data_IF_296638861995
#
_entry.id   IF_296638861995
#
_cell.length_a   1.000
_cell.length_b   1.000
_cell.length_c   1.000
_cell.angle_alpha   90.00
_cell.angle_beta   90.00
_cell.angle_gamma   90.00
#
_symmetry.space_group_name_H-M   'P 1'
#
loop_
_entity.id
_entity.type
_entity.pdbx_description
1 polymer ?
#
# COMPACT_ATOMS: atom_id res chain seq x y z
N UNK A 1 -5.13 16.82 24.98
CA UNK A 1 -4.79 16.77 23.55
C UNK A 1 -3.25 15.80 23.73
N UNK A 2 -3.56 14.59 23.04
CA UNK A 2 -2.17 13.34 23.12
C UNK A 2 -1.18 13.81 22.16
N UNK A 3 -0.48 13.42 22.30
CA UNK A 3 0.78 13.53 21.81
C UNK A 3 0.86 13.00 19.92
N UNK A 4 0.85 13.47 19.16
CA UNK A 4 0.51 13.04 17.82
C UNK A 4 1.38 11.80 17.22
N UNK A 5 2.32 10.94 18.13
CA UNK A 5 2.55 10.19 17.85
C UNK A 5 1.52 9.30 17.92
N UNK A 6 1.00 8.97 19.12
CA UNK A 6 0.05 8.24 19.54
C UNK A 6 -1.67 8.17 18.93
N UNK A 7 -1.54 8.77 17.57
CA UNK A 7 -2.51 9.18 16.79
C UNK A 7 -2.97 7.43 16.11
N UNK A 8 -3.80 7.09 15.56
CA UNK A 8 -4.14 5.98 14.89
C UNK A 8 -3.84 6.06 13.37
N UNK A 9 -3.69 7.56 12.90
CA UNK A 9 -2.62 7.52 11.35
C UNK A 9 -1.54 7.27 11.53
N UNK A 10 -1.00 8.15 12.64
CA UNK A 10 0.58 8.12 12.52
C UNK A 10 1.08 6.95 13.70
N UNK A 11 0.27 6.17 13.74
CA UNK A 11 0.77 4.74 14.72
C UNK A 11 0.82 3.70 13.15
N UNK A 12 -0.59 3.85 12.43
CA UNK A 12 -0.93 3.34 11.54
C UNK A 12 0.47 3.47 10.51
N UNK A 13 0.81 4.54 10.04
CA UNK A 13 1.69 5.06 9.12
C UNK A 13 3.14 3.92 9.66
N UNK A 14 3.70 4.37 11.25
CA UNK A 14 5.12 3.56 11.85
C UNK A 14 4.63 2.39 11.79
N UNK A 15 3.62 1.80 11.73
CA UNK A 15 3.25 0.26 11.78
C UNK A 15 3.35 -0.38 10.26
N UNK A 16 3.59 0.26 9.22
CA UNK A 16 2.78 0.20 8.09
C UNK A 16 4.62 0.21 7.39
N UNK A 17 5.39 1.43 7.73
CA UNK A 17 6.42 1.41 7.27
C UNK A 17 7.42 0.11 7.75
N UNK A 18 7.74 0.04 9.09
CA UNK A 18 7.79 -1.60 9.41
C UNK A 18 7.23 -2.89 8.98
N UNK A 19 6.50 -2.84 8.42
CA UNK A 19 6.17 -4.29 8.26
C UNK A 19 6.14 -4.10 6.74
N UNK A 20 6.45 -3.25 5.67
CA UNK A 20 7.18 -3.01 4.33
C UNK A 20 8.59 -3.17 4.38
N UNK A 21 9.18 -2.57 5.68
CA UNK A 21 10.58 -3.03 5.73
C UNK A 21 10.62 -4.91 5.55
N UNK A 22 9.92 -5.35 6.51
CA UNK A 22 9.89 -7.26 6.75
C UNK A 22 9.61 -7.96 5.32
N UNK A 23 8.59 -7.05 4.28
CA UNK A 23 7.49 -7.70 4.23
C UNK A 23 8.36 -8.22 2.58
N UNK A 24 9.52 -7.98 2.07
CA UNK A 24 10.42 -9.02 0.96
C UNK A 24 11.44 -10.36 1.66
N UNK A 25 11.66 -10.42 3.00
CA UNK A 25 12.18 -11.56 3.27
C UNK A 25 11.26 -12.65 3.18
N UNK A 26 9.78 -12.15 2.75
CA UNK A 26 9.40 -13.44 2.61
C UNK A 26 9.07 -13.97 1.21
N UNK A 27 9.60 -15.09 0.84
CA UNK A 27 9.71 -15.87 -0.69
C UNK A 27 7.87 -16.02 -1.27
N UNK A 28 7.18 -16.60 -0.31
CA UNK A 28 6.44 -17.07 -0.27
C UNK A 28 4.93 -16.32 0.41
N UNK A 29 3.86 -15.75 -0.09
CA UNK A 29 2.85 -14.95 0.77
C UNK A 29 1.83 -15.79 1.13
N UNK A 30 2.21 -16.83 2.47
CA UNK A 30 1.17 -17.66 2.99
C UNK A 30 0.64 -17.39 4.41
N UNK A 31 0.14 -18.44 5.65
CA UNK A 31 -1.02 -18.18 6.44
C UNK A 31 0.68 -17.57 7.92
N UNK A 32 1.70 -18.26 7.27
CA UNK A 32 2.65 -17.71 8.05
C UNK A 32 3.36 -16.37 7.92
N UNK A 33 3.89 -16.10 6.70
CA UNK A 33 3.93 -15.21 6.63
C UNK A 33 3.10 -13.41 6.67
N UNK A 34 1.88 -14.12 7.32
CA UNK A 34 0.98 -13.04 7.33
C UNK A 34 0.90 -13.41 8.94
N UNK A 35 0.75 -14.68 9.67
CA UNK A 35 1.26 -14.93 11.35
C UNK A 35 2.59 -13.78 11.80
N UNK A 36 3.28 -13.79 11.08
CA UNK A 36 4.44 -12.85 11.66
C UNK A 36 4.57 -11.90 11.59
N UNK A 37 4.00 -11.06 10.16
CA UNK A 37 3.48 -10.21 10.18
C UNK A 37 2.66 -9.40 11.45
N UNK A 38 1.64 -10.22 11.64
CA UNK A 38 0.92 -9.88 13.23
C UNK A 38 0.98 -9.62 14.45
N UNK A 39 2.10 -10.60 14.26
CA UNK A 39 2.66 -10.87 15.56
C UNK A 39 3.91 -9.75 15.36
N UNK A 40 4.32 -9.34 14.59
CA UNK A 40 5.11 -8.06 14.63
C UNK A 40 4.60 -6.74 14.56
N UNK A 41 3.10 -6.63 14.07
CA UNK A 41 2.27 -5.29 14.47
C UNK A 41 2.11 -5.46 16.29
N UNK A 42 1.83 -6.90 16.43
CA UNK A 42 1.19 -6.59 17.94
C UNK A 42 2.13 -6.34 18.96
N UNK A 43 3.73 -6.59 18.73
CA UNK A 43 5.18 -6.09 19.59
C UNK A 43 5.45 -4.87 19.60
N UNK A 44 5.16 -4.33 18.24
CA UNK A 44 5.26 -2.63 17.95
C UNK A 44 3.90 -2.08 18.90
N UNK A 45 2.53 -2.32 18.62
CA UNK A 45 1.45 -1.66 19.10
C UNK A 45 1.79 -1.99 21.20
N UNK A 46 2.57 -3.56 21.60
CA UNK A 46 2.82 -3.25 22.84
C UNK A 46 3.56 -2.13 23.44
N UNK A 47 4.97 -2.15 22.50
CA UNK A 47 5.98 -1.40 22.54
C UNK A 47 5.33 0.19 22.78
N UNK A 48 4.88 0.28 21.99
CA UNK A 48 4.34 2.13 21.68
C UNK A 48 3.39 2.30 22.91
N UNK A 49 2.37 1.03 23.42
CA UNK A 49 1.51 1.06 24.53
C UNK A 49 1.94 1.65 26.23
N UNK A 50 3.07 1.02 26.27
CA UNK A 50 3.72 0.83 27.11
C UNK A 50 4.57 2.45 27.12
N UNK A 51 5.06 3.14 25.93
CA UNK A 51 5.39 4.42 25.84
C UNK A 51 4.26 5.56 26.51
N UNK A 52 3.24 5.10 25.62
CA UNK A 52 2.27 5.58 26.02
C UNK A 52 1.46 5.97 27.40
N UNK A 53 1.39 4.96 28.23
CA UNK A 53 1.28 4.91 29.99
C UNK A 53 2.56 5.78 30.60
N UNK A 54 3.37 5.52 29.83
CA UNK A 54 4.76 6.43 30.43
C UNK A 54 3.90 8.19 30.59
N UNK A 55 3.04 8.44 29.24
CA UNK A 55 2.80 9.64 29.25
C UNK A 55 1.58 10.78 29.50
N UNK A 56 0.85 9.38 29.04
CA UNK A 56 -0.78 9.41 29.16
C UNK A 56 -1.42 7.63 29.52
N UNK A 57 -1.77 8.14 31.22
CA UNK A 57 -2.51 7.04 31.57
C UNK A 57 -3.95 6.98 31.58
N UNK A 58 -3.94 7.08 30.04
CA UNK A 58 -5.87 6.89 29.14
C UNK A 58 -5.81 5.32 28.58
N UNK A 59 -5.99 4.37 29.66
CA UNK A 59 -6.26 2.52 28.87
C UNK A 59 -7.57 2.88 28.00
N UNK A 60 -8.74 3.51 28.29
CA UNK A 60 -9.53 3.27 27.13
C UNK A 60 -9.21 4.20 26.03
N UNK A 61 -8.68 5.25 25.72
CA UNK A 61 -7.98 5.90 24.79
C UNK A 61 -6.99 4.57 23.78
N UNK A 62 -6.06 4.19 24.92
CA UNK A 62 -5.10 3.45 24.06
C UNK A 62 -5.85 2.08 23.24
N UNK A 63 -6.71 1.64 24.21
CA UNK A 63 -7.87 0.04 23.69
C UNK A 63 -8.60 0.52 22.10
N UNK A 64 -8.84 1.91 22.29
CA UNK A 64 -9.63 2.15 20.96
C UNK A 64 -9.03 2.61 19.83
N UNK A 65 -7.28 2.74 19.89
CA UNK A 65 -6.29 2.92 19.11
C UNK A 65 -5.72 1.74 18.39
N UNK A 66 -5.74 0.87 19.49
CA UNK A 66 -4.93 -0.10 19.31
C UNK A 66 -5.98 -1.10 18.34
N UNK A 67 -7.29 -1.09 18.66
CA UNK A 67 -8.72 -1.79 18.05
C UNK A 67 -8.47 -0.92 16.91
N UNK A 68 -8.61 0.00 16.52
CA UNK A 68 -8.68 0.21 15.51
C UNK A 68 -7.10 -0.11 14.04
N UNK A 69 -5.80 0.19 14.85
CA UNK A 69 -4.79 -0.34 14.25
C UNK A 69 -5.23 -1.69 13.80
N UNK A 70 -5.77 -2.97 14.95
CA UNK A 70 -5.41 -4.31 14.63
C UNK A 70 -6.65 -4.93 13.99
N UNK A 71 -7.84 -4.27 14.13
CA UNK A 71 -9.05 -4.72 13.61
C UNK A 71 -9.04 -3.88 11.85
N UNK A 72 -8.69 -2.85 11.59
CA UNK A 72 -9.31 -2.09 10.14
C UNK A 72 -7.87 -1.78 9.78
N UNK A 73 -7.07 -1.59 10.31
CA UNK A 73 -5.28 -0.68 9.17
C UNK A 73 -4.69 -1.90 8.97
N UNK A 74 -4.74 -2.91 10.00
CA UNK A 74 -3.72 -4.28 9.44
C UNK A 74 -4.31 -5.05 8.88
N UNK A 75 -5.42 -5.84 8.87
CA UNK A 75 -6.33 -6.50 7.37
C UNK A 75 -6.14 -6.12 6.53
N UNK A 76 -6.58 -4.56 6.13
CA UNK A 76 -6.64 -3.82 4.84
C UNK A 76 -5.05 -4.05 4.37
N UNK A 77 -4.16 -3.82 5.22
CA UNK A 77 -2.98 -3.78 4.67
C UNK A 77 -2.38 -5.12 3.84
N UNK A 78 -2.83 -6.30 5.01
CA UNK A 78 -2.34 -7.55 4.38
C UNK A 78 -2.70 -7.73 3.57
N UNK A 79 -4.34 -7.51 3.19
CA UNK A 79 -4.84 -7.63 2.02
C UNK A 79 -4.37 -7.02 0.09
N UNK A 80 -3.97 -5.66 1.01
CA UNK A 80 -2.31 -5.14 -0.41
C UNK A 80 -1.44 -5.58 -0.50
N UNK A 81 -1.04 -6.06 0.65
CA UNK A 81 0.52 -6.68 0.70
C UNK A 81 0.51 -7.61 -0.15
N UNK A 82 -0.49 -8.38 0.41
CA UNK A 82 -0.77 -9.90 -0.21
C UNK A 82 -1.14 -9.69 -2.33
N UNK A 83 -1.99 -9.25 -2.71
CA UNK A 83 -2.38 -8.86 -3.79
C UNK A 83 -0.84 -8.54 -4.80
N UNK A 84 0.01 -6.93 -3.77
CA UNK A 84 1.02 -6.64 -4.20
C UNK A 84 2.30 -8.15 -4.57
N UNK A 85 2.05 -8.78 -3.59
CA UNK A 85 3.29 -9.70 -3.75
C UNK A 85 2.94 -10.60 -4.59
N UNK A 86 1.76 -10.59 -5.08
CA UNK A 86 1.37 -11.79 -5.71
C UNK A 86 1.75 -11.47 -7.46
N UNK A 87 1.69 -9.84 -7.13
CA UNK A 87 1.76 -8.83 -8.92
C UNK A 87 3.67 -9.46 -9.11
N UNK A 88 4.06 -9.08 -7.69
CA UNK A 88 5.49 -9.69 -7.94
C UNK A 88 6.07 -10.61 -8.30
N UNK A 89 5.37 -11.75 -7.86
CA UNK A 89 6.17 -12.66 -8.29
C UNK A 89 5.48 -13.19 -9.50
N UNK A 90 4.34 -12.94 -10.04
CA UNK A 90 4.52 -12.86 -11.97
C UNK A 90 4.99 -11.44 -12.63
N UNK A 91 5.47 -11.15 -11.90
CA UNK A 91 6.62 -9.95 -12.31
C UNK A 91 5.87 -8.80 -13.42
N UNK A 92 4.28 -8.48 -12.62
CA UNK A 92 3.71 -7.35 -12.85
C UNK A 92 2.72 -7.74 -13.85
N UNK A 93 2.99 -9.64 -14.50
CA UNK A 93 2.51 -9.54 -16.01
C UNK A 93 3.94 -9.58 -17.32
N UNK A 94 5.11 -9.22 -16.57
CA UNK A 94 5.99 -8.96 -17.62
C UNK A 94 6.39 -10.51 -18.08
N UNK A 95 6.48 -10.91 -19.09
CA UNK A 95 6.64 -12.13 -20.03
C UNK A 95 8.39 -12.84 -19.60
N UNK A 96 7.81 -13.49 -18.68
CA UNK A 96 9.39 -13.98 -18.73
C UNK A 96 10.21 -13.31 -17.87
N UNK A 97 9.68 -12.82 -16.53
CA UNK A 97 9.92 -11.79 -15.76
C UNK A 97 11.04 -10.08 -16.07
N UNK A 98 10.75 -10.01 -17.36
CA UNK A 98 11.85 -9.16 -17.65
C UNK A 98 13.02 -9.15 -18.23
N UNK A 99 13.57 -10.24 -18.62
CA UNK A 99 14.64 -10.95 -18.59
C UNK A 99 14.85 -10.36 -19.80
N UNK A 100 16.60 -10.20 -19.97
CA UNK A 100 17.22 -9.61 -21.10
C UNK A 100 16.43 -9.90 -22.71
N UNK A 101 16.06 -11.28 -22.76
CA UNK A 101 15.94 -11.93 -23.41
C UNK A 101 14.36 -11.37 -24.14
N UNK A 102 13.43 -11.49 -22.85
CA UNK A 102 12.00 -10.63 -22.76
C UNK A 102 12.23 -9.00 -23.55
N UNK A 103 13.35 -8.60 -23.65
CA UNK A 103 13.87 -6.89 -23.69
C UNK A 103 13.95 -6.98 -25.36
N UNK A 104 14.42 -8.09 -25.72
CA UNK A 104 15.14 -8.18 -27.40
C UNK A 104 13.97 -8.76 -28.04
N UNK A 105 13.07 -9.73 -27.19
CA UNK A 105 11.87 -10.31 -27.92
C UNK A 105 10.67 -9.07 -28.36
N UNK A 106 10.51 -8.05 -26.76
CA UNK A 106 9.86 -6.70 -27.13
C UNK A 106 10.14 -5.69 -28.03
N UNK A 107 11.60 -5.60 -28.29
CA UNK A 107 12.42 -4.48 -29.02
C UNK A 107 11.93 -5.48 -30.83
N UNK A 108 12.35 -6.73 -30.75
CA UNK A 108 11.42 -7.24 -32.11
C UNK A 108 10.42 -7.18 -32.31
N UNK A 109 9.83 -7.85 -31.56
CA UNK A 109 8.00 -7.14 -32.13
C UNK A 109 7.67 -5.66 -32.57
N UNK A 110 8.09 -5.08 -31.65
CA UNK A 110 8.25 -3.61 -31.85
C UNK A 110 8.92 -3.13 -33.35
N UNK A 111 9.67 -3.65 -33.93
CA UNK A 111 10.51 -3.59 -34.88
C UNK A 111 9.73 -3.84 -36.02
N UNK A 112 9.10 -5.30 -35.81
CA UNK A 112 8.63 -5.94 -36.80
C UNK A 112 7.00 -4.81 -36.92
N UNK A 113 6.19 -4.46 -35.81
CA UNK A 113 5.01 -3.85 -36.14
C UNK A 113 5.30 -2.13 -37.01
N UNK A 114 6.51 -1.49 -36.59
CA UNK A 114 7.01 -0.72 -36.98
C UNK A 114 7.30 -0.62 -38.54
N UNK A 115 7.52 -1.59 -38.61
CA UNK A 115 8.24 -1.68 -40.35
C UNK A 115 7.00 -1.92 -41.28
N UNK A 116 6.10 -2.68 -40.29
CA UNK A 116 4.52 -2.98 -41.03
C UNK A 116 3.91 -1.70 -41.23
N UNK A 117 3.57 -0.76 -39.90
CA UNK A 117 3.29 0.45 -39.72
C UNK A 117 3.98 1.47 -41.15
N UNK A 118 5.13 1.29 -41.23
CA UNK A 118 5.65 1.84 -42.74
C UNK A 118 5.34 1.88 -43.54
N UNK A 119 5.13 0.98 -44.03
CA UNK A 119 4.66 -0.05 -45.44
C UNK A 119 3.03 0.58 -45.71
N UNK A 120 2.46 0.83 -45.56
CA UNK A 120 1.08 1.46 -45.14
C UNK A 120 0.94 3.21 -45.37
N UNK A 121 0.51 3.69 -46.63
CA UNK A 121 0.84 4.97 -46.36
C UNK A 121 0.64 6.04 -45.27
N UNK A 122 -0.99 5.70 -45.37
CA UNK A 122 -1.62 6.07 -44.36
C UNK A 122 -1.30 6.22 -43.18
N UNK A 123 -1.00 5.12 -42.74
CA UNK A 123 -0.31 4.91 -40.88
C UNK A 123 0.84 5.59 -41.25
N UNK A 124 1.75 5.08 -42.00
CA UNK A 124 2.98 5.83 -42.10
C UNK A 124 3.62 7.71 -41.55
N UNK A 125 2.54 8.44 -42.18
CA UNK A 125 2.12 10.03 -41.96
C UNK A 125 2.14 10.03 -40.27
N UNK A 126 1.22 8.93 -39.62
CA UNK A 126 0.59 9.49 -38.64
C UNK A 126 1.41 8.46 -37.03
N UNK A 127 1.42 7.26 -37.49
CA UNK A 127 2.25 6.61 -36.61
C UNK A 127 3.72 6.78 -36.72
N UNK A 128 4.28 7.21 -37.74
CA UNK A 128 5.98 7.24 -37.82
C UNK A 128 6.72 7.70 -36.71
N UNK A 129 6.47 8.30 -36.32
CA UNK A 129 7.14 9.06 -34.77
C UNK A 129 7.12 8.04 -33.58
N UNK A 130 5.64 7.61 -33.82
CA UNK A 130 5.02 6.66 -32.59
C UNK A 130 6.19 5.35 -32.69
N UNK A 131 5.88 4.79 -33.82
CA UNK A 131 6.47 3.46 -34.09
C UNK A 131 8.30 3.94 -33.83
N UNK A 132 8.66 4.87 -34.02
CA UNK A 132 10.29 5.07 -33.39
C UNK A 132 10.04 4.77 -31.83
N UNK A 133 9.14 5.43 -30.97
CA UNK A 133 8.98 5.66 -29.89
C UNK A 133 8.88 3.73 -29.56
N UNK A 134 7.89 3.49 -30.32
CA UNK A 134 7.44 2.93 -29.50
C UNK A 134 8.50 1.29 -29.52
N UNK A 135 9.64 1.33 -30.37
CA UNK A 135 11.34 0.54 -30.92
C UNK A 135 12.10 1.11 -29.85
N UNK A 136 12.08 2.37 -29.37
CA UNK A 136 12.71 3.09 -28.27
C UNK A 136 12.43 2.61 -26.77
N UNK A 137 11.22 2.15 -26.99
CA UNK A 137 10.33 2.78 -25.20
C UNK A 137 9.91 1.25 -24.73
N UNK A 138 9.85 0.40 -26.03
CA UNK A 138 9.13 -0.95 -25.75
C UNK A 138 10.66 -1.83 -24.61
N UNK A 139 11.60 -1.93 -24.82
CA UNK A 139 12.72 -2.57 -23.44
C UNK A 139 12.56 -2.27 -22.36
N UNK A 140 11.89 -0.79 -21.74
CA UNK A 140 11.33 0.00 -20.56
C UNK A 140 10.17 -0.35 -20.40
N UNK A 141 9.18 -1.29 -21.01
CA UNK A 141 8.12 -1.41 -20.73
C UNK A 141 7.64 -2.32 -19.43
N UNK A 142 8.38 -3.23 -19.11
CA UNK A 142 8.51 -4.26 -17.95
C UNK A 142 9.05 -3.23 -16.84
N UNK A 143 9.72 -2.53 -16.49
CA UNK A 143 10.58 -1.75 -15.51
C UNK A 143 9.22 -0.60 -15.27
N UNK A 144 8.56 0.15 -16.66
CA UNK A 144 7.60 1.11 -16.30
C UNK A 144 6.20 0.53 -15.71
N UNK A 145 5.71 -0.83 -16.26
CA UNK A 145 5.11 -1.28 -15.63
C UNK A 145 4.70 -1.44 -13.72
N UNK A 146 6.30 -2.48 -13.70
CA UNK A 146 6.82 -2.51 -12.09
C UNK A 146 6.70 -0.94 -11.15
N UNK A 147 7.32 -0.04 -12.19
CA UNK A 147 7.08 1.21 -11.29
C UNK A 147 5.71 1.75 -11.08
N UNK A 148 5.24 1.91 -12.18
CA UNK A 148 3.19 2.02 -12.12
C UNK A 148 2.52 1.05 -11.11
N UNK A 149 3.13 -0.39 -10.67
CA UNK A 149 2.68 -0.87 -9.80
C UNK A 149 2.69 -0.79 -8.11
N UNK A 150 4.09 -0.04 -7.90
CA UNK A 150 4.70 0.02 -7.05
C UNK A 150 4.15 1.50 -6.49
N UNK A 151 4.00 2.65 -7.30
CA UNK A 151 3.94 3.66 -7.71
C UNK A 151 1.82 3.47 -6.76
N UNK A 152 1.20 3.05 -7.38
CA UNK A 152 -0.04 2.63 -7.16
C UNK A 152 0.00 1.86 -5.79
N UNK A 153 0.43 0.61 -5.54
CA UNK A 153 0.65 0.29 -4.28
C UNK A 153 1.07 1.13 -3.18
N UNK A 154 2.05 2.00 -3.29
CA UNK A 154 2.19 3.17 -2.35
C UNK A 154 0.97 4.25 -1.89
N UNK A 155 0.44 4.91 -3.19
CA UNK A 155 -0.78 5.62 -3.09
C UNK A 155 -2.09 4.88 -1.73
N UNK A 156 -2.18 3.52 -2.41
CA UNK A 156 -2.87 2.51 -1.37
C UNK A 156 -2.59 2.43 -0.08
N UNK A 157 -1.61 2.23 0.18
CA UNK A 157 -1.03 2.21 1.85
C UNK A 157 -1.15 3.89 1.94
N UNK A 158 -0.90 5.11 1.20
CA UNK A 158 -1.30 6.57 2.08
C UNK A 158 -2.84 6.82 1.90
N UNK A 159 -3.36 6.12 1.19
CA UNK A 159 -4.89 6.35 1.49
C UNK A 159 -5.05 5.41 2.64
N UNK A 160 -4.64 4.08 2.72
CA UNK A 160 -4.95 3.96 4.27
C UNK A 160 -4.76 4.74 5.60
N UNK A 161 -3.69 5.18 5.25
CA UNK A 161 -3.17 6.39 6.26
C UNK A 161 -4.30 7.23 6.52
N UNK A 162 -4.49 7.95 5.61
CA UNK A 162 -6.10 9.02 5.84
C UNK A 162 -7.18 8.83 5.68
N UNK A 163 -7.32 7.28 5.50
CA UNK A 163 -8.54 6.84 6.10
C UNK A 163 -8.78 6.25 7.61
N UNK A 164 -7.40 5.86 8.43
CA UNK A 164 -7.31 6.32 9.72
C UNK A 164 -7.46 7.37 10.10
N UNK A 165 -6.84 8.28 9.70
CA UNK A 165 -7.08 9.87 10.03
C UNK A 165 -8.14 10.25 9.85
N UNK A 166 -9.17 10.10 9.13
CA UNK A 166 -10.77 10.72 8.53
C UNK A 166 -11.03 10.18 10.08
N UNK A 167 -11.40 8.55 10.24
CA UNK A 167 -11.58 7.88 11.19
C UNK A 167 -11.50 8.49 12.68
N UNK A 168 -10.17 8.51 12.92
CA UNK A 168 -10.02 9.40 14.22
C UNK A 168 -10.83 10.54 14.77
N UNK A 169 -10.78 11.01 13.37
CA UNK A 169 -11.01 12.69 13.60
C UNK A 169 -12.71 12.74 13.49
N UNK A 170 -13.48 11.56 13.09
CA UNK A 170 -14.65 11.47 13.14
C UNK A 170 -15.08 10.92 14.41
N UNK A 171 -14.15 10.08 15.29
CA UNK A 171 -14.17 9.48 16.72
C UNK A 171 -13.96 10.84 17.64
N UNK A 172 -13.08 11.98 17.53
CA UNK A 172 -12.79 12.97 18.02
C UNK A 172 -14.24 13.80 17.63
N UNK A 173 -15.07 13.66 16.95
CA UNK A 173 -15.92 14.72 17.11
C UNK A 173 -17.24 13.91 17.70
N UNK A 174 -17.26 12.63 17.51
CA UNK A 174 -18.13 12.02 17.94
C UNK A 174 -18.30 11.88 19.57
N UNK A 175 -17.92 12.32 20.47
CA UNK A 175 -17.15 12.63 21.89
C UNK A 175 -18.58 12.75 22.04
N UNK A 176 -19.29 11.53 22.61
CA UNK A 176 -21.03 11.57 23.02
C UNK A 176 -21.80 12.28 23.93
N UNK A 177 -22.89 12.63 23.48
CA UNK A 177 -23.73 13.35 24.31
C UNK A 177 -24.36 12.52 25.46
N UNK A 178 -23.29 11.35 26.21
CA UNK A 178 -23.51 10.71 27.42
C UNK A 178 -23.13 11.89 28.47
N UNK A 179 -22.48 12.87 28.79
CA UNK A 179 -22.78 13.98 29.84
C UNK A 179 -24.18 14.41 30.06
N UNK A 180 -24.77 14.46 29.22
CA UNK A 180 -26.46 15.33 29.41
C UNK A 180 -26.93 14.52 29.87
N UNK A 181 -26.89 13.18 29.31
CA UNK A 181 -28.21 12.04 29.80
C UNK A 181 -28.05 11.46 31.31
N UNK A 182 -27.02 11.82 32.18
CA UNK A 182 -26.97 11.57 33.12
C UNK A 182 -26.97 12.68 34.12
N UNK A 183 -27.24 13.78 33.95
CA UNK A 183 -27.64 14.93 34.49
C UNK A 183 -29.10 14.78 35.07
N UNK A 184 -29.97 14.73 34.48
CA UNK A 184 -31.68 14.64 34.25
C UNK A 184 -32.31 14.01 35.42
N UNK A 185 -31.63 12.96 36.05
CA UNK A 185 -31.93 11.97 36.89
C UNK A 185 -31.80 11.62 38.34
N UNK A 186 -32.24 12.78 38.93
CA UNK A 186 -32.59 12.54 40.17
C UNK A 186 -32.98 13.62 41.20
N UNK A 187 -33.89 13.71 42.30
CA UNK A 187 -35.17 12.77 41.96
C UNK A 187 -36.28 14.31 41.82
#
# INVERSE_FOLDING_TARGET
MYPRRYTADELTEHLLARLERRRPAFETWDDYAEAQLREEAVRILEEAGTQFREIADDPDYWKRVEKAVLDVALPRYLRLARAFHQAEQNAFGAWRRGDALSRVIYTLTAIGLALISLRIPPLRFWLGPLSLLAIAGAPFLPDLQAALARRRYRAQLEALVEDMREEQRQLGAYRPLSDHLLSGSDP
#
